data_IF_624699692680
#
_entry.id   IF_624699692680
#
_cell.length_a   1.000
_cell.length_b   1.000
_cell.length_c   1.000
_cell.angle_alpha   90.00
_cell.angle_beta   90.00
_cell.angle_gamma   90.00
#
_symmetry.space_group_name_H-M   'P 1'
#
loop_
_entity.id
_entity.type
_entity.pdbx_description
1 polymer ?
#
# COMPACT_ATOMS: atom_id res chain seq x y z
N UNK A 1 -37.87 -5.72 -43.67
CA UNK A 1 -36.43 -6.73 -43.35
C UNK A 1 -35.65 -5.37 -43.53
N UNK A 2 -35.83 -4.33 -42.34
CA UNK A 2 -34.42 -3.27 -42.52
C UNK A 2 -33.81 -3.28 -40.80
N UNK A 3 -34.80 -3.35 -40.08
CA UNK A 3 -34.05 -3.04 -38.65
C UNK A 3 -33.52 -4.23 -37.72
N UNK A 4 -32.75 -5.17 -38.52
CA UNK A 4 -32.09 -6.45 -37.79
C UNK A 4 -30.57 -5.92 -38.75
N UNK A 5 -30.07 -5.26 -39.15
CA UNK A 5 -29.12 -4.72 -39.75
C UNK A 5 -28.38 -3.58 -39.28
N UNK A 6 -29.23 -2.81 -38.32
CA UNK A 6 -28.53 -1.71 -37.56
C UNK A 6 -28.16 -1.74 -36.32
N UNK A 7 -28.74 -2.79 -35.69
CA UNK A 7 -28.17 -3.44 -34.40
C UNK A 7 -26.45 -4.04 -34.22
N UNK A 8 -26.61 -4.72 -35.47
CA UNK A 8 -25.17 -5.67 -35.34
C UNK A 8 -24.11 -4.76 -35.70
N UNK A 9 -23.76 -3.43 -36.56
CA UNK A 9 -22.67 -2.53 -36.90
C UNK A 9 -22.50 -1.78 -35.65
N UNK A 10 -23.20 -1.64 -35.13
CA UNK A 10 -23.21 -0.69 -33.84
C UNK A 10 -22.23 -1.33 -32.31
N UNK A 11 -22.61 -2.24 -32.14
CA UNK A 11 -22.02 -3.68 -31.33
C UNK A 11 -20.67 -3.72 -31.54
N UNK A 12 -20.39 -4.38 -32.89
CA UNK A 12 -19.54 -4.73 -33.32
C UNK A 12 -18.07 -3.42 -33.50
N UNK A 13 -18.05 -2.10 -33.75
CA UNK A 13 -18.28 -1.09 -33.85
C UNK A 13 -17.58 -0.63 -32.25
N UNK A 14 -18.27 -0.99 -31.64
CA UNK A 14 -17.99 -0.77 -29.85
C UNK A 14 -16.91 -1.56 -29.26
N UNK A 15 -17.07 -3.32 -29.95
CA UNK A 15 -16.04 -4.10 -29.90
C UNK A 15 -14.66 -4.08 -30.13
N UNK A 16 -14.73 -3.49 -31.90
CA UNK A 16 -13.70 -3.19 -32.38
C UNK A 16 -12.78 -1.91 -32.01
N UNK A 17 -13.36 -0.72 -31.19
CA UNK A 17 -13.12 0.49 -30.61
C UNK A 17 -12.39 0.19 -29.25
N UNK A 18 -12.79 -0.96 -28.92
CA UNK A 18 -11.97 -1.27 -27.22
C UNK A 18 -10.76 -2.14 -27.72
N UNK A 19 -10.95 -3.13 -28.82
CA UNK A 19 -9.68 -3.80 -29.77
C UNK A 19 -8.29 -3.02 -29.99
N UNK A 20 -8.57 -1.60 -30.72
CA UNK A 20 -7.57 -0.79 -32.03
C UNK A 20 -6.87 0.29 -30.71
N UNK A 21 -6.90 0.10 -29.69
CA UNK A 21 -6.55 1.07 -28.55
C UNK A 21 -5.13 0.72 -27.74
N UNK A 22 -4.97 -0.56 -28.05
CA UNK A 22 -3.95 -1.77 -27.33
C UNK A 22 -2.73 -1.86 -28.16
N UNK A 23 -2.50 -0.68 -28.52
CA UNK A 23 -1.34 -0.65 -29.15
C UNK A 23 -0.98 0.70 -29.86
N UNK A 24 -0.04 1.98 -28.90
CA UNK A 24 1.18 2.66 -28.80
C UNK A 24 1.16 3.60 -27.37
N UNK A 25 2.36 3.50 -27.12
CA UNK A 25 2.59 4.14 -26.44
C UNK A 25 2.56 4.35 -24.68
N UNK A 26 3.40 3.75 -23.65
CA UNK A 26 3.80 4.10 -22.55
C UNK A 26 3.67 5.81 -22.86
N UNK A 27 3.00 6.65 -23.18
CA UNK A 27 3.05 8.37 -22.22
C UNK A 27 2.64 8.22 -21.16
N UNK A 28 3.52 8.17 -19.93
CA UNK A 28 3.25 8.96 -18.64
C UNK A 28 2.51 10.02 -19.12
N UNK A 29 1.47 10.67 -19.10
CA UNK A 29 1.17 11.59 -19.18
C UNK A 29 1.13 12.07 -17.38
N UNK A 30 2.38 12.37 -17.06
CA UNK A 30 2.80 13.23 -15.98
C UNK A 30 1.71 14.43 -15.72
N UNK A 31 0.50 14.09 -15.19
CA UNK A 31 -0.02 15.23 -14.20
C UNK A 31 -0.06 14.88 -12.52
N UNK A 32 1.62 15.67 -12.49
CA UNK A 32 2.15 15.32 -11.23
C UNK A 32 1.09 16.71 -10.33
N UNK A 33 -0.12 15.74 -9.88
CA UNK A 33 -0.69 16.56 -8.50
C UNK A 33 -0.40 15.47 -7.32
N UNK A 34 1.10 15.58 -7.62
CA UNK A 34 1.57 14.99 -5.59
C UNK A 34 1.09 15.81 -4.84
N UNK A 35 0.58 15.56 -3.61
CA UNK A 35 0.77 16.42 -2.64
C UNK A 35 2.10 16.39 -2.05
N UNK A 36 3.07 15.51 -2.51
CA UNK A 36 4.22 16.13 -2.51
C UNK A 36 5.11 15.50 -3.86
N UNK A 37 5.40 16.47 -4.63
CA UNK A 37 6.33 16.48 -4.96
C UNK A 37 7.68 16.55 -4.25
N UNK A 38 8.27 15.42 -4.69
CA UNK A 38 10.02 15.72 -3.41
C UNK A 38 10.47 17.14 -3.77
N UNK A 39 10.50 17.83 -2.51
CA UNK A 39 11.13 19.45 -2.74
C UNK A 39 12.25 18.69 -2.87
N UNK A 40 12.86 19.19 -3.49
CA UNK A 40 14.62 19.32 -4.00
C UNK A 40 15.22 19.47 -2.91
N UNK A 41 16.18 18.45 -2.21
CA UNK A 41 16.81 19.08 -0.80
C UNK A 41 15.67 18.42 0.52
N UNK A 42 14.67 18.26 0.17
CA UNK A 42 13.45 17.56 1.55
C UNK A 42 14.28 16.26 2.20
N UNK A 43 14.75 16.01 3.21
CA UNK A 43 15.41 14.86 4.17
C UNK A 43 13.62 14.24 4.73
N UNK A 44 13.43 13.42 4.65
CA UNK A 44 12.58 12.56 5.62
C UNK A 44 12.91 11.76 6.78
N UNK A 45 12.42 11.75 7.91
CA UNK A 45 12.58 11.17 9.09
C UNK A 45 12.50 9.71 8.72
N UNK A 46 13.23 8.16 8.58
CA UNK A 46 13.59 6.99 9.83
C UNK A 46 12.76 6.65 11.01
N UNK A 47 11.98 7.23 11.28
CA UNK A 47 11.69 6.91 12.99
C UNK A 47 10.48 5.90 13.45
N UNK A 48 10.48 5.83 14.34
CA UNK A 48 8.78 4.83 14.85
C UNK A 48 7.45 4.95 14.38
N UNK A 49 7.37 5.71 13.38
CA UNK A 49 6.02 6.93 12.45
C UNK A 49 5.22 6.24 13.71
N UNK A 50 4.97 7.62 14.75
CA UNK A 50 3.78 7.40 15.49
C UNK A 50 2.86 8.42 15.11
N UNK A 51 2.38 8.42 14.65
CA UNK A 51 1.53 9.56 13.84
C UNK A 51 0.36 8.32 12.97
N UNK A 52 1.41 7.23 12.41
CA UNK A 52 0.52 6.11 11.36
C UNK A 52 -0.56 5.73 12.07
N UNK A 53 -1.55 5.17 10.88
CA UNK A 53 -2.35 4.06 11.18
C UNK A 53 -2.25 2.71 10.91
N UNK A 54 -1.59 2.07 12.34
CA UNK A 54 -1.13 0.75 12.47
C UNK A 54 -1.91 -0.19 13.33
N UNK A 55 -3.17 -0.25 13.05
CA UNK A 55 -4.50 -1.08 13.67
C UNK A 55 -4.49 -2.70 13.51
N UNK A 56 -3.41 -3.42 14.26
CA UNK A 56 -3.26 -4.87 13.68
C UNK A 56 -5.04 -5.41 13.89
N UNK A 57 -5.98 -4.90 14.30
CA UNK A 57 -7.75 -5.83 14.65
C UNK A 57 -7.56 -6.72 15.44
N UNK A 58 -6.50 -6.79 16.48
CA UNK A 58 -6.61 -7.73 17.32
C UNK A 58 -7.94 -8.12 17.75
N UNK A 59 -8.39 -8.90 17.91
CA UNK A 59 -9.95 -8.96 18.37
C UNK A 59 -11.02 -8.21 18.46
N UNK A 60 -10.86 -7.63 16.79
CA UNK A 60 -12.14 -7.18 16.38
C UNK A 60 -12.11 -6.98 14.77
N UNK A 61 -11.60 -7.84 14.06
CA UNK A 61 -11.39 -8.36 12.91
C UNK A 61 -12.87 -8.45 12.27
N UNK A 62 -13.73 -9.34 13.03
CA UNK A 62 -15.17 -9.40 12.42
C UNK A 62 -15.80 -8.30 12.20
N UNK A 63 -15.16 -7.68 13.56
CA UNK A 63 -16.22 -6.00 13.83
C UNK A 63 -16.37 -5.24 12.80
N UNK A 64 -14.63 -5.52 12.00
CA UNK A 64 -13.97 -4.26 11.54
C UNK A 64 -15.01 -4.73 9.93
N UNK A 65 -14.80 -6.26 9.35
CA UNK A 65 -15.56 -6.62 8.48
C UNK A 65 -16.74 -6.39 8.17
N UNK A 66 -17.59 -6.53 9.21
CA UNK A 66 -18.95 -6.31 8.77
C UNK A 66 -19.24 -4.80 9.27
N UNK A 67 -18.46 -3.52 9.29
CA UNK A 67 -18.63 -2.07 9.30
C UNK A 67 -18.05 -1.84 7.86
N UNK A 68 -16.97 -2.36 7.26
CA UNK A 68 -16.19 -2.47 6.08
C UNK A 68 -17.48 -3.05 4.62
N UNK A 69 -17.62 -3.91 5.09
CA UNK A 69 -18.69 -4.49 3.97
C UNK A 69 -20.45 -3.67 3.98
N UNK A 70 -20.90 -3.29 5.47
CA UNK A 70 -21.81 -2.77 5.39
C UNK A 70 -21.89 -1.21 5.35
N UNK A 71 -21.13 -0.31 5.40
CA UNK A 71 -20.70 0.87 5.61
C UNK A 71 -19.50 1.31 5.15
N UNK A 72 -18.49 1.08 5.64
CA UNK A 72 -17.38 2.08 5.28
C UNK A 72 -16.55 2.19 3.61
N UNK A 73 -17.21 1.11 2.99
CA UNK A 73 -16.54 0.50 1.45
C UNK A 73 -17.63 1.52 0.76
N UNK A 74 -18.79 1.26 0.76
CA UNK A 74 -19.83 2.17 0.15
C UNK A 74 -19.96 3.57 0.30
N UNK A 75 -19.66 4.16 1.55
CA UNK A 75 -19.25 5.81 1.46
C UNK A 75 -18.05 6.24 1.37
N UNK A 76 -17.09 5.27 1.31
CA UNK A 76 -15.45 6.12 0.83
C UNK A 76 -15.57 6.13 -0.41
N UNK A 77 -16.26 4.79 -1.44
CA UNK A 77 -16.03 4.24 -2.43
C UNK A 77 -17.10 5.98 -3.24
N UNK A 78 -18.61 6.45 -2.46
CA UNK A 78 -19.20 7.65 -2.88
C UNK A 78 -18.65 8.88 -2.48
N UNK A 79 -17.70 9.59 -1.85
CA UNK A 79 -16.81 10.14 -1.42
C UNK A 79 -15.18 10.60 -1.78
N UNK A 80 -14.94 9.24 -2.84
CA UNK A 80 -13.61 9.60 -3.25
C UNK A 80 -14.09 9.26 -4.66
N UNK A 81 -14.19 10.26 -5.83
CA UNK A 81 -13.93 9.45 -7.43
C UNK A 81 -12.49 8.58 -6.99
N UNK A 82 -11.80 8.96 -7.14
CA UNK A 82 -10.37 8.30 -7.52
C UNK A 82 -10.43 6.98 -7.30
N UNK A 83 -10.79 6.40 -5.75
CA UNK A 83 -11.02 5.46 -4.71
C UNK A 83 -12.23 4.36 -5.71
N UNK A 84 -12.98 5.21 -6.13
CA UNK A 84 -14.48 4.81 -7.22
C UNK A 84 -13.69 4.21 -8.38
N UNK A 85 -12.88 4.28 -9.18
CA UNK A 85 -12.80 3.95 -10.33
C UNK A 85 -11.87 3.16 -10.23
N UNK A 86 -10.58 3.53 -9.17
CA UNK A 86 -9.86 2.49 -8.96
C UNK A 86 -10.38 0.42 -8.09
N UNK A 87 -11.55 0.76 -7.50
CA UNK A 87 -12.42 0.08 -7.12
C UNK A 87 -12.78 -0.84 -8.15
N UNK A 88 -13.44 -0.30 -9.08
CA UNK A 88 -14.49 -0.54 -10.20
C UNK A 88 -13.46 -1.47 -10.85
N UNK A 89 -12.52 -1.04 -11.57
CA UNK A 89 -11.41 -1.96 -12.17
C UNK A 89 -11.24 -2.68 -11.81
N UNK A 90 -10.53 -3.02 -10.68
CA UNK A 90 -10.26 -3.62 -9.60
C UNK A 90 -11.22 -4.93 -9.41
N UNK A 91 -12.19 -4.66 -9.81
CA UNK A 91 -13.51 -5.42 -9.90
C UNK A 91 -13.96 -6.07 -10.86
N UNK A 92 -13.33 -5.33 -11.95
CA UNK A 92 -13.61 -5.96 -13.38
C UNK A 92 -12.42 -6.86 -13.50
N UNK A 93 -11.09 -6.79 -13.18
CA UNK A 93 -10.16 -7.86 -13.33
C UNK A 93 -10.51 -9.12 -11.85
N UNK A 94 -10.96 -8.65 -10.90
CA UNK A 94 -10.98 -9.27 -9.77
C UNK A 94 -12.49 -10.35 -9.82
N UNK A 95 -12.96 -11.30 -10.80
CA UNK A 95 -13.74 -11.94 -11.01
C UNK A 95 -14.38 -12.56 -9.46
N UNK A 96 -13.73 -13.81 -8.96
CA UNK A 96 -13.93 -14.53 -7.76
C UNK A 96 -12.74 -14.23 -6.93
N UNK A 97 -13.29 -14.87 -5.65
CA UNK A 97 -12.17 -15.15 -4.44
C UNK A 97 -11.16 -16.25 -5.00
N UNK A 98 -9.76 -16.20 -4.02
CA UNK A 98 -8.95 -16.85 -4.43
C UNK A 98 -8.40 -17.14 -3.56
N UNK A 99 -7.84 -18.50 -3.18
CA UNK A 99 -7.28 -19.13 -2.09
C UNK A 99 -7.98 -18.98 -0.71
N UNK A 100 -7.35 -18.02 0.45
CA UNK A 100 -7.74 -18.01 1.62
C UNK A 100 -8.48 -16.46 1.54
N UNK A 101 -8.44 -15.31 0.70
CA UNK A 101 -8.56 -14.57 0.60
C UNK A 101 -10.27 -14.15 0.09
N UNK A 102 -10.60 -13.30 0.48
CA UNK A 102 -12.19 -12.81 -0.03
C UNK A 102 -11.24 -12.36 -1.53
N UNK A 103 -12.60 -11.95 -2.29
CA UNK A 103 -12.88 -10.72 -3.02
C UNK A 103 -12.55 -9.53 -2.85
N UNK A 104 -13.02 -8.86 -2.07
CA UNK A 104 -12.64 -7.81 -1.53
C UNK A 104 -11.09 -7.75 -1.01
N UNK A 105 -10.51 -8.79 -0.39
CA UNK A 105 -8.97 -8.54 0.02
C UNK A 105 -7.89 -8.50 -1.39
N UNK A 106 -8.67 -9.40 -2.33
CA UNK A 106 -8.00 -9.46 -4.23
C UNK A 106 -7.90 -7.95 -4.95
N UNK A 107 -9.35 -7.45 -4.98
CA UNK A 107 -9.35 -6.21 -5.58
C UNK A 107 -8.77 -4.86 -4.14
N UNK A 108 -8.58 -4.97 -3.05
CA UNK A 108 -8.13 -3.93 -2.24
C UNK A 108 -6.13 -4.13 -2.65
N UNK A 109 -5.84 -5.49 -2.88
CA UNK A 109 -4.25 -5.86 -3.31
C UNK A 109 -4.43 -5.26 -4.67
N UNK A 110 -4.79 -5.31 -5.35
CA UNK A 110 -5.09 -4.94 -6.65
C UNK A 110 -5.28 -3.20 -7.21
N UNK A 111 -6.02 -2.66 -6.34
CA UNK A 111 -6.06 -1.35 -6.09
C UNK A 111 -4.81 -0.31 -5.20
N UNK A 112 -4.07 -1.21 -4.25
CA UNK A 112 -3.23 -0.58 -3.90
C UNK A 112 -2.01 -0.73 -4.86
N UNK A 113 -1.85 -1.70 -5.59
CA UNK A 113 -0.33 -1.74 -6.89
C UNK A 113 -0.88 -1.07 -8.20
N UNK A 114 -2.37 -0.45 -7.91
CA UNK A 114 -2.23 0.54 -9.37
C UNK A 114 -1.97 1.96 -8.75
N UNK A 115 -1.29 2.76 -10.01
CA UNK A 115 -0.22 4.00 -9.78
C UNK A 115 -1.44 5.25 -9.17
N UNK A 116 -2.40 5.03 -8.59
CA UNK A 116 -3.32 6.01 -8.53
C UNK A 116 -3.91 6.15 -7.02
N UNK A 117 -4.23 5.00 -6.38
CA UNK A 117 -4.42 4.66 -4.68
C UNK A 117 -3.89 5.24 -3.84
N UNK A 118 -2.34 4.44 -4.35
CA UNK A 118 -1.57 4.24 -3.15
C UNK A 118 -1.11 5.78 -2.81
N UNK A 119 -0.92 6.34 -3.93
CA UNK A 119 -0.34 8.15 -3.50
C UNK A 119 -1.18 8.97 -2.47
N UNK A 120 -2.43 8.96 -2.92
CA UNK A 120 -3.23 9.30 -2.14
C UNK A 120 -3.30 8.73 -0.58
N UNK A 121 -3.41 7.19 0.14
CA UNK A 121 -3.56 6.38 0.65
C UNK A 121 -2.72 6.71 1.41
N UNK A 122 -1.52 6.24 1.32
CA UNK A 122 0.34 6.18 2.14
C UNK A 122 0.48 7.23 2.88
N UNK A 123 0.28 8.54 1.97
CA UNK A 123 0.46 10.00 3.08
C UNK A 123 -0.56 9.97 4.07
N UNK A 124 -1.81 9.64 3.81
CA UNK A 124 -2.62 10.02 4.86
C UNK A 124 -2.80 8.69 5.88
N UNK A 125 -1.98 7.16 5.73
CA UNK A 125 -1.75 6.61 6.40
C UNK A 125 -0.44 6.95 7.57
N UNK A 126 0.14 7.39 6.87
CA UNK A 126 1.92 7.63 7.54
C UNK A 126 0.77 8.87 8.99
N UNK A 127 -0.16 9.68 8.73
CA UNK A 127 0.30 10.76 9.68
C UNK A 127 -1.36 10.90 10.36
N UNK A 128 -2.52 9.33 9.83
CA UNK A 128 -3.94 9.27 10.28
C UNK A 128 -4.36 8.77 11.46
N UNK A 129 -3.17 9.23 12.34
CA UNK A 129 -3.63 8.26 14.10
C UNK A 129 -4.38 8.90 14.62
N UNK A 130 -4.48 10.64 14.50
CA UNK A 130 -5.96 11.03 15.16
C UNK A 130 -6.95 10.68 14.33
N UNK A 131 -6.99 11.23 13.24
CA UNK A 131 -8.28 11.02 12.26
C UNK A 131 -9.00 9.53 12.46
N UNK A 132 -7.82 8.70 12.80
CA UNK A 132 -8.44 7.50 12.70
C UNK A 132 -9.42 7.06 14.35
N UNK A 133 -8.55 7.16 15.24
CA UNK A 133 -9.44 7.64 16.51
C UNK A 133 -10.63 8.83 16.70
N UNK A 134 -10.61 9.72 16.16
CA UNK A 134 -11.87 10.36 16.03
C UNK A 134 -12.94 9.79 15.10
N UNK A 135 -12.82 9.22 14.28
CA UNK A 135 -13.61 8.32 13.19
C UNK A 135 -13.60 9.30 11.87
N UNK A 136 -12.59 10.35 11.27
CA UNK A 136 -12.36 10.85 10.78
C UNK A 136 -11.47 10.55 9.56
N UNK A 137 -10.90 9.61 9.98
CA UNK A 137 -10.21 8.99 8.44
C UNK A 137 -10.79 8.31 7.84
N UNK A 138 -10.61 8.60 6.39
CA UNK A 138 -10.93 8.19 4.95
C UNK A 138 -10.55 6.87 3.93
N UNK A 139 -10.17 6.11 4.84
CA UNK A 139 -9.71 5.28 4.05
C UNK A 139 -9.63 3.71 4.63
N UNK A 140 -10.46 3.62 5.96
CA UNK A 140 -11.20 2.56 6.92
C UNK A 140 -11.12 1.28 6.22
N UNK A 141 -11.70 0.89 4.62
CA UNK A 141 -11.93 -0.17 4.05
C UNK A 141 -10.56 -0.67 3.29
N UNK A 142 -9.73 0.13 2.59
CA UNK A 142 -8.83 0.05 2.42
C UNK A 142 -7.46 -0.74 2.90
N UNK A 143 -7.54 -0.07 4.24
CA UNK A 143 -6.44 0.07 5.13
C UNK A 143 -6.72 -1.83 5.98
N UNK A 144 -8.10 -1.67 6.59
CA UNK A 144 -8.40 -2.83 6.82
C UNK A 144 -8.21 -4.25 5.80
N UNK A 145 -8.77 -3.81 4.73
CA UNK A 145 -8.73 -5.15 3.86
C UNK A 145 -6.84 -5.24 3.18
N UNK A 146 -6.75 -4.47 3.54
CA UNK A 146 -4.88 -4.85 2.65
C UNK A 146 -4.24 -5.79 4.11
N UNK A 147 -4.65 -5.28 5.55
CA UNK A 147 -4.22 -5.80 6.69
C UNK A 147 -4.31 -6.96 7.09
N UNK A 148 -5.86 -7.57 6.59
CA UNK A 148 -6.37 -8.82 6.83
C UNK A 148 -5.91 -9.61 5.92
N UNK A 149 -5.49 -8.98 4.80
CA UNK A 149 -4.96 -10.19 3.44
C UNK A 149 -3.72 -10.36 4.11
N UNK A 150 -2.89 -9.44 3.88
CA UNK A 150 -1.30 -10.05 4.21
C UNK A 150 -1.62 -10.57 5.54
N UNK A 151 -2.37 -10.41 6.72
CA UNK A 151 -2.12 -11.08 8.17
C UNK A 151 -2.98 -12.70 7.13
N UNK A 152 -4.02 -12.88 6.34
CA UNK A 152 -4.32 -14.44 6.23
C UNK A 152 -2.97 -15.04 5.23
N UNK A 153 -2.71 -13.82 4.13
CA UNK A 153 -1.39 -14.59 3.14
C UNK A 153 0.27 -15.37 4.53
N UNK A 154 0.15 -14.36 5.33
CA UNK A 154 1.22 -14.94 6.38
C UNK A 154 0.91 -16.33 6.86
N UNK A 155 -0.26 -16.78 7.15
CA UNK A 155 -0.88 -17.94 7.75
C UNK A 155 -0.06 -19.65 7.01
N UNK A 156 0.14 -18.92 5.34
CA UNK A 156 0.92 -19.84 4.33
C UNK A 156 1.84 -19.70 3.74
N UNK A 157 2.98 -18.26 4.38
CA UNK A 157 3.45 -18.14 3.65
C UNK A 157 4.30 -17.74 4.92
N UNK A 158 5.37 -18.99 5.05
CA UNK A 158 5.73 -19.13 6.55
C UNK A 158 7.34 -18.55 6.03
N UNK A 159 8.09 -17.66 7.23
CA UNK A 159 9.37 -17.40 7.04
C UNK A 159 9.31 -15.52 6.82
N UNK A 160 10.72 -15.21 6.73
CA UNK A 160 10.66 -13.90 6.23
C UNK A 160 11.86 -14.20 5.26
N UNK A 161 11.77 -12.64 4.71
CA UNK A 161 12.05 -12.92 2.88
C UNK A 161 12.92 -11.65 3.03
N UNK A 162 14.18 -11.17 1.88
CA UNK A 162 14.99 -10.57 1.65
C UNK A 162 14.00 -9.83 0.89
N UNK A 163 13.86 -8.31 0.97
CA UNK A 163 12.86 -7.80 -0.80
C UNK A 163 14.00 -5.90 -0.15
N UNK A 164 13.67 -5.96 -1.95
CA UNK A 164 14.21 -4.16 -1.89
C UNK A 164 13.08 -3.51 -2.36
N UNK A 165 13.57 -2.01 -1.87
CA UNK A 165 12.79 -0.92 -2.05
C UNK A 165 13.73 -0.10 -2.63
N UNK A 166 13.53 0.68 -3.59
CA UNK A 166 14.12 1.80 -4.21
C UNK A 166 12.91 3.24 -4.22
N UNK A 167 13.63 4.78 -4.03
CA UNK A 167 12.89 5.60 -3.67
C UNK A 167 13.75 6.56 -4.15
N UNK A 168 12.74 7.91 -4.69
CA UNK A 168 13.84 8.86 -5.36
C UNK A 168 13.88 9.90 -4.12
N UNK A 169 13.79 9.20 -2.82
CA UNK A 169 13.21 10.62 -1.63
C UNK A 169 14.53 10.21 -0.59
N UNK A 170 15.49 11.25 -0.03
CA UNK A 170 16.02 11.26 0.78
C UNK A 170 15.85 10.99 2.29
N UNK A 171 16.34 9.99 3.24
CA UNK A 171 16.07 9.85 4.12
C UNK A 171 17.26 10.21 5.32
N UNK A 172 16.75 10.06 6.11
CA UNK A 172 17.95 10.24 7.87
C UNK A 172 19.04 8.96 7.98
N UNK A 173 20.12 9.85 7.57
CA UNK A 173 21.21 8.91 7.29
C UNK A 173 21.79 8.17 9.15
N UNK A 174 21.60 8.65 9.78
CA UNK A 174 21.77 9.00 11.52
C UNK A 174 20.95 8.15 11.86
N UNK A 175 20.49 6.88 11.42
CA UNK A 175 19.46 5.75 11.75
C UNK A 175 20.14 4.47 12.46
N UNK A 176 21.66 4.34 11.86
CA UNK A 176 22.09 3.35 12.48
C UNK A 176 21.90 2.23 13.97
N UNK A 177 21.73 1.40 14.13
CA UNK A 177 21.11 0.36 15.37
C UNK A 177 19.71 1.26 15.80
N UNK A 178 19.05 2.02 15.51
CA UNK A 178 17.84 2.85 15.46
C UNK A 178 16.17 1.27 15.03
N UNK A 179 15.93 1.82 16.15
CA UNK A 179 13.94 0.98 15.47
C UNK A 179 13.58 1.39 14.79
N UNK A 180 13.15 1.31 13.47
CA UNK A 180 12.25 2.29 12.58
C UNK A 180 10.77 1.64 12.20
N UNK A 181 10.04 2.36 11.56
CA UNK A 181 8.48 1.85 10.79
C UNK A 181 8.86 2.46 9.80
N UNK A 182 7.80 1.58 8.54
CA UNK A 182 7.66 2.95 7.53
C UNK A 182 6.30 3.72 7.62
N UNK A 183 5.51 3.36 8.51
CA UNK A 183 4.56 4.15 8.86
C UNK A 183 3.41 4.13 7.92
N UNK A 184 3.48 3.33 6.84
CA UNK A 184 2.27 3.05 6.07
C UNK A 184 2.50 1.94 5.22
N UNK A 185 1.70 1.72 4.78
CA UNK A 185 2.07 -0.02 3.78
C UNK A 185 3.58 0.67 2.55
N UNK A 186 4.39 -0.43 2.84
CA UNK A 186 5.52 -0.06 1.75
C UNK A 186 5.44 -1.61 0.96
N UNK A 187 5.61 -1.05 -0.45
CA UNK A 187 5.82 -1.73 -1.18
C UNK A 187 7.14 -2.12 -1.44
N UNK A 188 7.81 -3.34 -1.74
CA UNK A 188 9.05 -3.89 -2.10
C UNK A 188 9.04 -4.94 -2.91
N UNK A 189 10.23 -5.36 -3.16
CA UNK A 189 9.94 -6.81 -5.05
C UNK A 189 11.27 -7.57 -3.84
N UNK A 190 10.70 -8.89 -4.19
CA UNK A 190 11.77 -9.65 -4.06
C UNK A 190 12.60 -9.61 -4.97
N UNK A 191 12.72 -9.08 -6.33
CA UNK A 191 13.51 -8.79 -6.82
C UNK A 191 14.53 -7.55 -6.86
N UNK A 192 16.01 -7.71 -7.12
CA UNK A 192 16.53 -5.86 -6.91
C UNK A 192 16.33 -5.44 -8.06
N UNK A 193 16.33 -6.15 -9.21
CA UNK A 193 16.70 -5.22 -10.87
C UNK A 193 15.32 -4.41 -10.68
N UNK A 194 14.18 -5.01 -10.52
CA UNK A 194 12.82 -4.30 -10.49
C UNK A 194 12.64 -3.14 -9.75
N UNK A 195 13.16 -3.65 -8.22
CA UNK A 195 13.33 -2.52 -6.93
C UNK A 195 14.20 -1.22 -7.67
N UNK A 196 15.22 -1.14 -8.58
CA UNK A 196 16.55 -0.26 -8.59
C UNK A 196 15.24 0.32 -9.62
N UNK A 197 14.48 0.33 -10.79
CA UNK A 197 13.74 1.16 -11.62
C UNK A 197 12.58 1.95 -10.67
N UNK A 198 12.51 2.03 -9.18
CA UNK A 198 11.38 2.89 -8.83
C UNK A 198 12.12 4.08 -7.79
N UNK A 199 13.59 4.13 -8.16
CA UNK A 199 14.63 5.04 -7.78
C UNK A 199 15.73 4.78 -7.01
N UNK A 200 16.87 5.62 -7.24
CA UNK A 200 18.04 5.24 -6.56
C UNK A 200 18.69 6.48 -5.86
N UNK A 201 17.79 7.04 -5.42
CA UNK A 201 18.15 8.42 -3.92
C UNK A 201 17.99 7.70 -2.85
N UNK A 202 17.40 6.84 -1.78
CA UNK A 202 17.45 5.78 -1.01
C UNK A 202 16.86 4.61 -1.44
N UNK A 203 17.63 3.72 -1.11
CA UNK A 203 17.58 2.08 -1.11
C UNK A 203 17.26 0.98 -0.24
N UNK A 204 16.40 0.29 0.19
CA UNK A 204 16.39 -0.07 1.41
C UNK A 204 16.61 -2.07 0.97
N UNK A 205 17.21 -2.89 1.54
CA UNK A 205 17.37 -4.10 1.79
C UNK A 205 16.64 -4.90 2.71
N UNK A 206 15.36 -5.60 2.64
CA UNK A 206 14.58 -5.42 3.61
C UNK A 206 14.74 -6.78 4.00
N UNK A 207 14.92 -7.25 5.31
CA UNK A 207 14.56 -8.72 5.60
C UNK A 207 13.45 -8.75 6.59
N UNK A 208 12.22 -8.57 5.94
CA UNK A 208 10.66 -8.91 6.43
C UNK A 208 10.20 -10.14 6.70
N UNK A 209 9.45 -10.21 7.81
CA UNK A 209 8.57 -11.19 8.20
C UNK A 209 7.30 -11.04 9.00
N UNK A 210 6.66 -9.68 8.58
CA UNK A 210 5.26 -9.36 8.06
C UNK A 210 5.10 -9.46 7.41
N UNK A 211 5.72 -8.98 5.98
CA UNK A 211 5.05 -8.66 4.72
C UNK A 211 5.00 -9.99 4.35
N UNK A 212 3.67 -10.08 3.44
CA UNK A 212 3.11 -11.02 2.44
C UNK A 212 3.62 -11.11 0.99
N UNK A 213 3.87 -11.75 0.21
CA UNK A 213 4.31 -12.03 -1.23
C UNK A 213 2.70 -11.64 -1.85
N UNK A 214 2.80 -10.34 -2.99
CA UNK A 214 0.83 -10.40 -3.32
C UNK A 214 1.50 -10.34 -5.04
N UNK A 215 2.71 -10.85 -5.50
CA UNK A 215 2.82 -10.99 -6.62
C UNK A 215 1.38 -11.22 -7.46
N UNK A 216 0.63 -12.64 -7.13
CA UNK A 216 -0.04 -13.25 -7.96
C UNK A 216 -1.60 -12.51 -7.33
N UNK A 217 -1.64 -11.87 -6.99
CA UNK A 217 -2.58 -10.86 -6.71
C UNK A 217 -2.59 -9.27 -7.13
N UNK A 218 -1.61 -8.69 -7.22
CA UNK A 218 -1.44 -7.61 -7.97
C UNK A 218 -1.86 -7.44 -9.16
N UNK A 219 -1.83 -5.74 -9.64
CA UNK A 219 -2.15 -5.53 -10.87
C UNK A 219 -1.19 -5.86 -11.79
N UNK A 220 0.73 -5.55 -10.91
CA UNK A 220 1.30 -5.81 -11.94
C UNK A 220 2.20 -6.79 -11.16
N UNK A 221 1.79 -8.48 -11.68
CA UNK A 221 2.60 -9.66 -11.02
C UNK A 221 4.12 -9.51 -11.71
N UNK A 222 4.53 -8.74 -12.68
CA UNK A 222 6.09 -8.85 -12.55
C UNK A 222 6.92 -8.03 -11.58
N UNK A 223 6.07 -7.19 -10.93
CA UNK A 223 7.02 -6.59 -10.29
C UNK A 223 7.53 -6.91 -8.72
N UNK A 224 7.04 -8.17 -9.04
CA UNK A 224 7.26 -9.23 -7.79
C UNK A 224 7.10 -8.62 -5.95
N UNK A 225 5.68 -8.30 -6.06
CA UNK A 225 5.74 -7.02 -4.86
C UNK A 225 5.44 -8.12 -3.43
N UNK A 226 6.11 -7.42 -2.33
CA UNK A 226 6.21 -7.70 -1.23
C UNK A 226 5.30 -6.38 -0.56
N UNK A 227 3.98 -6.52 -0.16
CA UNK A 227 3.58 -5.91 0.71
C UNK A 227 4.06 -5.53 1.55
N UNK A 228 4.41 -4.91 2.99
CA UNK A 228 4.77 -4.84 4.47
C UNK A 228 3.63 -3.96 4.72
N UNK A 229 3.50 -4.32 6.12
CA UNK A 229 2.54 -3.70 7.24
C UNK A 229 3.14 -2.69 7.64
N UNK A 230 2.55 -1.64 7.86
CA UNK A 230 2.66 -0.28 9.07
C UNK A 230 3.08 -0.92 10.01
N UNK A 231 2.52 -2.06 10.83
CA UNK A 231 2.98 -2.46 12.09
C UNK A 231 4.38 -2.90 12.44
N UNK A 232 4.97 -3.64 11.26
CA UNK A 232 6.60 -4.40 11.19
C UNK A 232 7.44 -3.11 11.66
N UNK A 233 8.37 -3.60 12.64
CA UNK A 233 9.36 -2.63 12.93
C UNK A 233 10.73 -3.33 12.62
N UNK A 234 11.81 -2.88 12.36
CA UNK A 234 12.85 -3.26 11.70
C UNK A 234 13.91 -2.02 12.52
N UNK A 235 14.67 -2.95 12.91
CA UNK A 235 16.53 -2.53 13.29
C UNK A 235 17.08 -2.11 12.37
N UNK A 236 17.43 -1.24 12.06
CA UNK A 236 18.31 -0.60 11.04
C UNK A 236 20.06 -1.52 11.26
N UNK A 237 20.69 -2.43 10.48
CA UNK A 237 21.56 -2.61 11.05
C UNK A 237 22.68 -2.27 10.13
N UNK A 238 22.58 -1.57 8.91
CA UNK A 238 23.49 -0.93 7.88
C UNK A 238 23.14 0.23 7.41
N UNK A 239 23.73 1.96 7.31
CA UNK A 239 23.82 2.36 6.47
C UNK A 239 24.80 2.48 5.58
N UNK A 240 24.90 2.32 4.24
CA UNK A 240 26.32 2.56 3.29
C UNK A 240 25.76 3.88 2.04
N UNK A 241 27.01 4.63 2.04
CA UNK A 241 26.79 5.67 0.95
C UNK A 241 27.30 5.45 0.25
N UNK A 242 27.18 5.79 -1.21
CA UNK A 242 28.14 5.78 -2.34
C UNK A 242 29.63 7.11 -2.47
N UNK A 243 29.69 8.15 -0.93
CA UNK A 243 30.51 8.17 -0.75
C UNK A 243 32.12 7.48 -0.54
N UNK A 244 31.17 6.40 0.28
CA UNK A 244 32.29 5.35 0.92
C UNK A 244 32.59 4.13 0.04
N UNK A 245 31.02 3.85 -0.79
CA UNK A 245 31.01 2.99 -1.63
C UNK A 245 30.40 3.16 -3.15
N UNK A 246 31.59 3.71 -4.33
CA UNK A 246 30.99 4.36 -5.02
C UNK A 246 30.15 3.22 -6.07
N UNK A 247 30.23 1.87 -6.11
CA UNK A 247 29.16 1.02 -6.49
C UNK A 247 28.03 0.79 -6.18
N UNK A 248 27.79 1.49 -5.04
CA UNK A 248 26.55 1.18 -4.41
C UNK A 248 24.91 1.51 -5.26
N UNK A 249 24.29 0.54 -5.46
CA UNK A 249 22.74 0.89 -5.99
C UNK A 249 22.55 2.03 -6.06
N UNK A 250 22.08 2.53 -5.00
CA UNK A 250 21.67 4.16 -4.55
C UNK A 250 22.52 4.88 -3.68
N UNK A 251 22.24 6.22 -3.77
CA UNK A 251 23.36 7.04 -3.16
C UNK A 251 23.45 6.63 -1.92
N UNK A 252 22.29 6.44 -0.87
CA UNK A 252 22.37 5.74 0.39
C UNK A 252 21.53 4.09 0.58
N UNK A 253 21.93 3.37 1.05
CA UNK A 253 20.91 2.32 0.86
C UNK A 253 21.44 1.33 2.80
N UNK A 254 19.73 1.32 2.92
CA UNK A 254 19.51 1.08 4.31
C UNK A 254 19.71 -0.37 4.40
N UNK A 255 19.95 -1.24 5.05
CA UNK A 255 19.66 -2.41 5.69
C UNK A 255 18.74 -2.82 6.90
N UNK A 256 17.71 -3.44 6.97
CA UNK A 256 16.68 -3.37 7.46
C UNK A 256 16.16 -5.05 8.08
N UNK A 257 16.21 -5.59 9.66
CA UNK A 257 15.82 -6.75 9.82
C UNK A 257 15.06 -6.73 11.19
N UNK A 258 14.05 -7.10 10.07
CA UNK A 258 12.44 -7.09 11.11
C UNK A 258 13.26 -7.46 12.61
N UNK A 259 12.27 -6.70 13.43
CA UNK A 259 12.23 -6.96 15.34
C UNK A 259 11.03 -7.40 16.05
N UNK A 260 10.38 -7.58 14.46
CA UNK A 260 8.50 -7.79 15.52
C UNK A 260 7.50 -6.71 14.51
N UNK A 261 6.22 -6.41 16.23
CA UNK A 261 5.35 -5.96 15.54
C UNK A 261 5.07 -4.68 16.76
N UNK A 262 5.24 -3.60 16.56
CA UNK A 262 4.69 -2.55 17.27
C UNK A 262 3.03 -2.08 16.40
N UNK A 263 2.31 -1.80 17.65
CA UNK A 263 0.73 -0.79 16.87
C UNK A 263 0.78 -0.04 17.96
N UNK A 264 0.13 1.38 18.15
CA UNK A 264 -0.24 2.13 19.06
C UNK A 264 -1.90 2.30 18.53
N UNK A 265 -2.57 1.37 17.93
CA UNK A 265 -3.72 1.45 17.74
C UNK A 265 -4.00 -0.47 17.97
N UNK A 266 -5.20 -0.30 18.36
CA UNK A 266 -5.81 -1.92 18.71
C UNK A 266 -7.39 -1.27 19.00
N UNK A 267 -8.03 -1.82 17.61
CA UNK A 267 -9.68 -1.85 17.38
C UNK A 267 -10.06 -0.63 18.07
N UNK A 268 -9.44 0.52 17.83
CA UNK A 268 -9.71 1.99 18.25
C UNK A 268 -11.29 2.57 18.08
N UNK A 269 -11.64 1.91 16.82
CA UNK A 269 -13.39 2.43 16.74
C UNK A 269 -14.45 1.59 17.74
N UNK A 270 -13.76 0.66 18.54
CA UNK A 270 -14.72 0.24 18.99
C UNK A 270 -14.39 0.34 20.63
N UNK A 271 -13.30 0.27 21.21
CA UNK A 271 -13.12 1.42 22.30
C UNK A 271 -14.12 2.51 22.91
N UNK A 272 -14.58 2.30 23.79
CA UNK A 272 -15.32 3.40 25.03
C UNK A 272 -14.30 4.72 24.52
N UNK A 273 -14.96 5.74 24.93
CA UNK A 273 -13.76 7.07 24.87
C UNK A 273 -13.52 7.04 26.65
N UNK A 274 -11.82 7.11 26.66
CA UNK A 274 -11.45 7.20 28.29
C UNK A 274 -12.49 8.43 28.86
N UNK A 275 -13.33 7.56 30.23
CA UNK A 275 -13.96 8.47 30.96
C UNK A 275 -13.23 9.58 31.48
N UNK A 276 -13.80 10.91 31.02
CA UNK A 276 -12.61 11.86 31.75
C UNK A 276 -13.46 11.71 33.44
N UNK A 277 -11.97 11.66 34.14
CA UNK A 277 -11.94 11.59 35.35
C UNK A 277 -11.13 13.04 35.92
N UNK A 278 -12.39 14.05 35.58
CA UNK A 278 -11.94 15.21 35.94
C UNK A 278 -12.03 15.15 37.42
N UNK A 279 -10.43 15.58 37.61
CA UNK A 279 -10.26 16.07 39.01
C UNK A 279 -10.50 17.43 39.03
N UNK A 280 -11.44 18.32 39.95
CA UNK A 280 -12.12 19.31 40.53
C UNK A 280 -10.82 20.04 41.36
#
# INVERSE_FOLDING_TARGET
MQSYKLFNTKYKNFTLLISFEFRVRVIAHFHVNSPLAAVDGQIFPLDMALNSVDDQFKGCTSKMANLVKTQYLKKELNSSPQFKIGWKVGEWFVKFPKGYLTRNHLIAIYVYSDNNVYKQFNPVNRYGRKQYKYKTYKWYSLYFLLTEAIQILKKTQYGCRLTFRGTNVEFDKYVLNKEVRFGSFASSSLDYNIARGFGSRSCFEIYTCEGADVTNYSKFPNEKEVLIPPYEKFKVIAVRTRKYQPNLWCDTVYTLKSTGTRSDLNCALFKKPPKYNGFY
#
